data_IF_115974286827
#
_entry.id   IF_115974286827
#
_cell.length_a   1.000
_cell.length_b   1.000
_cell.length_c   1.000
_cell.angle_alpha   90.00
_cell.angle_beta   90.00
_cell.angle_gamma   90.00
#
_symmetry.space_group_name_H-M   'P 1'
#
loop_
_entity.id
_entity.type
_entity.pdbx_description
1 polymer ?
#
# COMPACT_ATOMS: atom_id res chain seq x y z
N UNK A 1 13.43 13.18 -20.72
CA UNK A 1 14.29 12.83 -19.66
C UNK A 1 13.76 13.22 -18.49
N UNK A 2 13.34 12.20 -17.71
CA UNK A 2 12.61 12.72 -16.20
C UNK A 2 13.97 13.06 -15.32
N UNK A 3 13.99 14.26 -15.03
CA UNK A 3 15.09 14.88 -14.04
C UNK A 3 14.86 13.81 -12.92
N UNK A 4 16.85 13.57 -12.53
CA UNK A 4 17.45 13.00 -11.41
C UNK A 4 16.71 13.85 -10.21
N UNK A 5 15.75 13.32 -10.03
CA UNK A 5 15.36 13.54 -8.77
C UNK A 5 16.36 12.67 -7.30
N UNK A 6 16.95 13.40 -6.84
CA UNK A 6 17.76 13.07 -5.40
C UNK A 6 16.16 12.59 -4.45
N UNK A 7 16.54 11.37 -3.70
CA UNK A 7 16.05 10.87 -2.84
C UNK A 7 15.75 11.75 -1.52
N UNK A 8 14.46 12.06 -0.84
CA UNK A 8 14.77 12.93 0.12
C UNK A 8 14.58 11.57 1.34
N UNK A 9 16.02 11.78 2.04
CA UNK A 9 16.81 11.21 3.04
C UNK A 9 16.24 11.78 4.70
N UNK A 10 15.42 10.54 5.45
CA UNK A 10 15.11 11.60 6.65
C UNK A 10 15.21 10.40 7.87
N UNK A 11 15.78 10.95 8.59
CA UNK A 11 16.29 9.86 10.26
C UNK A 11 15.60 10.30 10.93
N UNK A 12 14.84 9.35 11.87
CA UNK A 12 14.02 9.82 13.40
C UNK A 12 14.97 8.56 14.44
N UNK A 13 14.76 9.56 15.49
CA UNK A 13 15.51 8.94 16.65
C UNK A 13 14.47 7.60 16.75
N UNK A 14 13.61 6.94 16.21
CA UNK A 14 12.78 5.51 16.72
C UNK A 14 11.80 5.84 15.68
N UNK A 15 10.97 4.36 15.57
CA UNK A 15 10.36 4.11 14.91
C UNK A 15 8.52 4.74 14.57
N UNK A 16 8.36 5.42 16.74
CA UNK A 16 7.31 5.69 16.56
C UNK A 16 7.01 7.11 15.81
N UNK A 17 8.39 7.46 15.82
CA UNK A 17 8.64 9.28 15.25
C UNK A 17 8.79 9.13 13.37
N UNK A 18 9.19 7.79 13.15
CA UNK A 18 9.31 7.49 11.91
C UNK A 18 8.40 7.35 10.82
N UNK A 19 7.13 6.61 11.80
CA UNK A 19 5.61 6.32 11.35
C UNK A 19 5.01 7.47 11.65
N UNK A 20 4.90 8.39 12.67
CA UNK A 20 4.21 9.39 12.55
C UNK A 20 4.46 10.27 11.60
N UNK A 21 5.49 10.45 11.20
CA UNK A 21 6.27 11.59 9.75
C UNK A 21 5.94 11.40 8.86
N UNK A 22 5.76 9.87 8.50
CA UNK A 22 5.41 9.17 7.01
C UNK A 22 4.06 9.39 7.07
N UNK A 23 3.50 9.06 8.34
CA UNK A 23 1.94 8.93 7.83
C UNK A 23 1.19 10.06 8.01
N UNK A 24 2.07 11.76 8.41
CA UNK A 24 1.68 13.08 8.28
C UNK A 24 1.83 13.02 7.05
N UNK A 25 3.33 12.81 6.04
CA UNK A 25 3.43 13.28 4.80
C UNK A 25 2.18 12.38 3.99
N UNK A 26 1.96 11.27 4.39
CA UNK A 26 1.07 10.13 3.50
C UNK A 26 -0.52 11.32 3.58
N UNK A 27 -0.96 11.72 4.57
CA UNK A 27 -2.03 12.46 4.86
C UNK A 27 -2.19 13.37 3.72
N UNK A 28 -0.79 14.06 3.53
CA UNK A 28 -0.66 15.76 3.01
C UNK A 28 -0.54 14.97 1.41
N UNK A 29 -0.09 13.83 0.92
CA UNK A 29 0.00 13.68 -0.45
C UNK A 29 -1.24 13.05 -0.94
N UNK A 30 -1.39 12.36 0.05
CA UNK A 30 -3.58 12.01 -0.17
C UNK A 30 -4.37 13.02 -0.30
N UNK A 31 -4.58 14.18 0.41
CA UNK A 31 -5.24 15.12 0.38
C UNK A 31 -4.79 16.07 -1.31
N UNK A 32 -3.63 16.37 -1.37
CA UNK A 32 -3.41 16.80 -2.62
C UNK A 32 -4.09 16.24 -4.18
N UNK A 33 -3.69 14.84 -3.83
CA UNK A 33 -4.13 13.74 -5.12
C UNK A 33 -5.37 13.94 -5.36
N UNK A 34 -6.14 13.63 -3.74
CA UNK A 34 -7.60 13.78 -3.81
C UNK A 34 -8.25 14.77 -4.54
N UNK A 35 -7.53 15.82 -4.16
CA UNK A 35 -8.11 17.01 -4.91
C UNK A 35 -8.17 17.59 -6.27
N UNK A 36 -7.38 17.24 -6.90
CA UNK A 36 -6.84 17.00 -8.33
C UNK A 36 -7.52 15.72 -8.77
N UNK A 37 -7.47 14.24 -8.28
CA UNK A 37 -8.15 13.03 -9.29
C UNK A 37 -9.19 12.90 -9.03
N UNK A 38 -9.80 13.30 -7.66
CA UNK A 38 -10.88 12.43 -7.01
C UNK A 38 -10.88 10.95 -6.18
N UNK A 39 -9.50 10.46 -6.67
CA UNK A 39 -9.33 8.77 -5.62
C UNK A 39 -7.56 9.18 -5.41
N UNK A 40 -7.40 8.45 -4.65
CA UNK A 40 -6.12 8.41 -4.13
C UNK A 40 -5.64 6.17 -3.93
N UNK A 41 -4.94 6.11 -5.25
CA UNK A 41 -4.52 4.96 -5.03
C UNK A 41 -3.10 4.50 -4.29
N UNK A 42 -3.23 3.68 -3.04
CA UNK A 42 -2.09 3.37 -2.08
C UNK A 42 -1.50 1.83 -2.44
N UNK A 43 -0.91 1.39 -2.75
CA UNK A 43 0.11 -0.15 -2.53
C UNK A 43 0.35 -0.20 -1.48
N UNK A 44 0.26 -1.05 -0.10
CA UNK A 44 0.86 -1.11 0.99
C UNK A 44 1.66 -1.90 0.80
N UNK A 45 2.14 -2.93 1.89
CA UNK A 45 3.38 -3.52 2.22
C UNK A 45 2.83 -4.31 3.45
N UNK A 46 3.86 -5.67 3.68
CA UNK A 46 3.96 -6.48 4.83
C UNK A 46 4.87 -5.76 5.79
N UNK A 47 5.03 -6.69 6.94
CA UNK A 47 5.75 -6.11 8.02
C UNK A 47 5.86 -5.14 9.26
N UNK A 48 6.64 -5.83 10.06
CA UNK A 48 6.56 -5.05 11.66
C UNK A 48 6.48 -2.92 11.24
N UNK A 49 7.26 -2.77 10.34
CA UNK A 49 7.19 -1.47 10.26
C UNK A 49 5.96 -0.80 9.57
N UNK A 50 5.68 -1.19 9.12
CA UNK A 50 4.63 -0.98 7.99
C UNK A 50 2.92 -1.18 9.09
N UNK A 51 2.99 -2.10 9.98
CA UNK A 51 1.70 -2.27 10.27
C UNK A 51 1.96 -1.07 11.49
N UNK A 52 2.67 -0.48 12.10
CA UNK A 52 3.04 0.33 12.57
C UNK A 52 2.32 1.89 12.62
N UNK A 53 2.64 2.03 11.09
CA UNK A 53 2.39 3.07 10.33
C UNK A 53 0.82 2.98 9.98
N UNK A 54 0.15 1.92 9.90
CA UNK A 54 -1.16 1.13 9.60
C UNK A 54 -1.71 1.89 10.96
N UNK A 55 -1.76 1.72 12.12
CA UNK A 55 -2.20 1.56 13.09
C UNK A 55 -2.25 3.15 13.91
N UNK A 56 -1.25 3.76 13.51
CA UNK A 56 -1.11 5.11 13.20
C UNK A 56 -2.10 5.95 12.24
N UNK A 57 -2.60 5.68 10.94
CA UNK A 57 -3.27 6.08 10.24
C UNK A 57 -4.67 6.11 10.51
N UNK A 58 -4.90 4.53 11.09
CA UNK A 58 -6.60 4.26 11.80
C UNK A 58 -6.62 5.05 13.12
N UNK A 59 -5.57 5.93 13.97
CA UNK A 59 -6.13 5.89 14.94
C UNK A 59 -5.67 7.09 15.16
N UNK A 60 -5.05 8.00 14.78
CA UNK A 60 -4.45 9.15 14.98
C UNK A 60 -4.96 10.42 13.48
N UNK A 61 -4.87 9.77 12.43
CA UNK A 61 -5.27 10.64 11.09
C UNK A 61 -6.38 9.89 10.21
N UNK A 62 -7.33 9.12 11.02
CA UNK A 62 -8.87 8.32 10.03
C UNK A 62 -9.38 9.61 10.00
N UNK A 63 -9.98 11.05 10.50
CA UNK A 63 -10.51 12.01 10.00
C UNK A 63 -9.78 12.60 9.05
N UNK A 64 -8.63 12.90 8.74
CA UNK A 64 -7.84 13.37 7.34
C UNK A 64 -8.09 12.99 6.38
N UNK A 65 -8.47 11.80 6.38
CA UNK A 65 -8.23 11.23 4.83
C UNK A 65 -9.70 10.72 4.59
N UNK A 66 -10.43 11.20 2.98
CA UNK A 66 -11.49 10.85 2.56
C UNK A 66 -11.30 9.12 2.30
N UNK A 67 -11.54 8.11 2.78
CA UNK A 67 -11.23 6.57 2.78
C UNK A 67 -12.04 6.32 1.83
N UNK A 68 -13.36 6.65 1.66
CA UNK A 68 -14.41 6.37 0.51
C UNK A 68 -13.52 6.59 -0.74
N UNK A 69 -12.71 7.51 -1.10
CA UNK A 69 -12.07 7.30 -2.32
C UNK A 69 -10.58 6.71 -1.90
N UNK A 70 -10.12 6.39 -1.01
CA UNK A 70 -8.93 5.78 -1.07
C UNK A 70 -8.92 4.22 -1.57
N UNK A 71 -8.31 3.77 -2.69
CA UNK A 71 -8.16 2.36 -2.89
C UNK A 71 -6.81 1.47 -2.57
N UNK A 72 -7.12 0.27 -1.88
CA UNK A 72 -5.73 -0.27 -1.25
C UNK A 72 -5.04 -1.11 -2.48
N UNK A 73 -3.92 -1.23 -2.65
CA UNK A 73 -3.28 -2.30 -3.39
C UNK A 73 -2.16 -2.90 -2.35
N UNK A 74 -1.69 -4.14 -2.68
CA UNK A 74 -0.41 -4.62 -2.22
C UNK A 74 0.94 -5.11 -3.09
N UNK A 75 2.08 -4.39 -2.90
CA UNK A 75 3.10 -4.71 -3.16
C UNK A 75 3.56 -6.10 -3.48
N UNK A 76 3.11 -6.86 -2.66
CA UNK A 76 3.51 -8.64 -2.39
C UNK A 76 2.62 -9.32 -1.31
N UNK A 77 2.32 -10.43 -1.39
CA UNK A 77 1.45 -11.35 -0.54
C UNK A 77 2.44 -12.47 -0.71
N UNK A 78 2.09 -12.97 0.66
CA UNK A 78 2.58 -14.57 0.74
C UNK A 78 1.34 -15.59 0.66
N UNK A 79 2.17 -16.46 -0.50
CA UNK A 79 0.79 -17.85 -0.87
C UNK A 79 0.08 -18.29 0.15
N UNK A 80 -0.34 -17.95 1.22
CA UNK A 80 -1.49 -18.14 1.93
C UNK A 80 -2.48 -17.70 1.95
N UNK A 81 -3.48 -18.27 3.07
CA UNK A 81 -4.92 -18.22 3.01
C UNK A 81 -5.04 -16.50 3.76
N UNK A 82 -5.88 -16.08 3.14
CA UNK A 82 -6.37 -14.39 3.43
C UNK A 82 -6.58 -14.22 4.89
N UNK A 83 -6.73 -15.31 5.90
CA UNK A 83 -7.22 -15.53 7.13
C UNK A 83 -5.74 -15.94 8.26
N UNK A 84 -4.46 -15.99 7.48
CA UNK A 84 -3.70 -16.49 7.88
C UNK A 84 -3.13 -15.36 9.00
N UNK A 85 -2.29 -15.84 9.83
CA UNK A 85 -1.26 -14.81 10.63
C UNK A 85 -0.43 -14.30 9.32
N UNK A 86 0.42 -14.82 8.65
CA UNK A 86 1.19 -14.38 7.82
C UNK A 86 1.24 -13.81 6.59
N UNK A 87 -0.32 -13.34 6.13
CA UNK A 87 -1.05 -12.52 5.56
C UNK A 87 -0.62 -11.07 5.75
N UNK A 88 -0.14 -10.38 4.37
CA UNK A 88 -0.05 -8.99 4.44
C UNK A 88 -1.14 -8.09 4.53
N UNK A 89 -2.16 -8.86 3.85
CA UNK A 89 -3.88 -8.28 4.17
C UNK A 89 -4.65 -8.51 5.05
N UNK A 90 -4.27 -9.75 5.77
CA UNK A 90 -5.17 -10.35 7.60
C UNK A 90 -4.40 -9.16 8.76
N UNK A 91 -2.86 -9.22 8.06
CA UNK A 91 -2.53 -7.55 9.04
C UNK A 91 -2.49 -6.30 8.89
N UNK A 92 -3.10 -5.72 7.53
CA UNK A 92 -3.51 -4.42 7.33
C UNK A 92 -5.00 -4.44 7.92
N UNK A 93 -5.92 -5.47 7.58
CA UNK A 93 -7.32 -5.42 7.81
C UNK A 93 -7.64 -5.20 9.26
N UNK A 94 -6.55 -5.75 10.70
CA UNK A 94 -6.86 -5.92 11.70
C UNK A 94 -6.02 -4.41 12.38
N UNK A 95 -5.04 -3.84 11.25
CA UNK A 95 -4.31 -2.73 11.38
C UNK A 95 -4.99 -1.61 11.02
N UNK A 96 -5.44 -1.60 10.40
CA UNK A 96 -6.06 0.21 9.36
C UNK A 96 -7.64 -0.57 8.84
N UNK A 97 -7.77 -1.69 8.03
CA UNK A 97 -9.17 -1.52 7.52
C UNK A 97 -10.31 -1.57 8.21
N UNK A 98 -10.31 -2.11 9.36
CA UNK A 98 -11.24 -2.61 10.28
C UNK A 98 -11.62 -1.59 10.87
N UNK A 99 -10.86 -0.18 10.78
CA UNK A 99 -10.57 0.99 12.04
C UNK A 99 -11.32 2.02 11.13
N UNK A 100 -11.24 2.20 9.68
CA UNK A 100 -11.41 3.22 8.97
C UNK A 100 -12.97 2.99 7.74
N UNK A 101 -13.41 4.11 7.22
CA UNK A 101 -14.88 4.09 6.74
C UNK A 101 -14.03 3.55 5.48
N UNK A 102 -13.47 2.45 5.01
CA UNK A 102 -13.15 1.86 3.60
C UNK A 102 -14.10 1.46 3.44
N UNK A 103 -14.55 1.39 2.03
CA UNK A 103 -15.33 0.53 1.07
C UNK A 103 -14.92 -0.20 0.82
N UNK A 104 -15.54 -1.80 0.61
CA UNK A 104 -15.03 -3.10 0.59
C UNK A 104 -14.20 -3.25 -0.98
N UNK A 105 -15.36 -2.85 -1.79
CA UNK A 105 -14.83 -2.46 -3.18
C UNK A 105 -13.58 -1.84 -3.64
N UNK A 106 -13.24 -0.69 -2.25
CA UNK A 106 -11.81 0.31 -2.62
C UNK A 106 -10.89 -1.00 -2.05
N UNK A 107 -11.29 -1.93 -1.85
CA UNK A 107 -9.86 -3.29 -1.26
C UNK A 107 -9.46 -4.33 -2.53
N UNK A 108 -8.24 -4.03 -3.19
CA UNK A 108 -7.88 -4.72 -4.49
C UNK A 108 -6.87 -5.87 -3.84
N UNK A 109 -7.35 -7.01 -3.06
CA UNK A 109 -6.06 -7.64 -2.54
C UNK A 109 -5.13 -8.24 -3.39
N UNK A 110 -4.65 -8.93 -3.41
CA UNK A 110 -3.73 -10.17 -4.13
C UNK A 110 -4.42 -11.70 -3.45
N UNK A 111 -4.83 -12.32 -4.68
CA UNK A 111 -5.52 -13.71 -4.11
C UNK A 111 -4.59 -14.68 -4.04
N UNK A 112 -3.96 -14.34 -3.18
CA UNK A 112 -2.77 -15.16 -2.88
C UNK A 112 -2.66 -17.12 -2.34
N UNK A 113 -4.54 -17.29 -2.04
CA UNK A 113 -4.82 -18.32 -1.85
C UNK A 113 -4.63 -18.69 -3.04
N UNK A 114 -4.91 -18.91 -4.13
CA UNK A 114 -5.39 -19.64 -5.38
C UNK A 114 -3.71 -20.28 -5.85
N UNK A 115 -4.03 -21.58 -6.09
CA UNK A 115 -3.11 -22.08 -6.43
C UNK A 115 -2.84 -22.74 -8.11
N UNK A 116 -2.20 -22.83 -8.99
CA UNK A 116 -1.04 -22.77 -8.69
C UNK A 116 -0.14 -20.74 -8.34
N UNK A 117 0.67 -20.10 -7.95
CA UNK A 117 0.64 -18.64 -7.51
C UNK A 117 0.86 -17.90 -8.61
N UNK A 118 1.44 -18.58 -10.16
CA UNK A 118 1.02 -17.56 -11.36
C UNK A 118 -0.56 -17.56 -11.85
N UNK A 119 -1.37 -18.40 -11.42
CA UNK A 119 -2.71 -17.64 -11.45
C UNK A 119 -2.78 -16.94 -10.60
N UNK A 120 -2.62 -16.53 -9.44
CA UNK A 120 -2.82 -15.57 -8.61
C UNK A 120 -2.12 -14.26 -8.95
N UNK A 121 -0.88 -14.12 -9.61
CA UNK A 121 -0.76 -13.25 -9.77
C UNK A 121 -1.13 -12.28 -11.11
N UNK A 122 -1.29 -13.96 -12.16
CA UNK A 122 -1.88 -13.25 -13.36
C UNK A 122 -3.44 -12.85 -13.02
N UNK A 123 -4.36 -12.96 -11.97
CA UNK A 123 -6.08 -12.47 -11.43
C UNK A 123 -5.09 -10.98 -10.88
N UNK A 124 -4.29 -10.37 -10.47
CA UNK A 124 -4.11 -9.32 -9.53
C UNK A 124 -3.35 -8.45 -11.08
N UNK A 125 -2.55 -8.86 -11.72
CA UNK A 125 -2.00 -8.32 -12.79
C UNK A 125 -3.19 -7.69 -13.57
N UNK A 126 -4.85 -8.60 -14.15
CA UNK A 126 -5.79 -7.73 -14.68
C UNK A 126 -6.49 -6.89 -13.52
N UNK A 127 -6.62 -7.37 -12.94
CA UNK A 127 -7.33 -6.28 -11.59
C UNK A 127 -6.62 -5.20 -11.78
N UNK A 128 -5.61 -4.60 -11.23
CA UNK A 128 -4.73 -3.40 -11.65
C UNK A 128 -4.91 -2.64 -12.91
N UNK A 129 -4.99 -3.59 -14.26
CA UNK A 129 -4.99 -2.85 -15.33
C UNK A 129 -6.64 -2.83 -15.31
N UNK A 130 -7.21 -2.99 -15.10
CA UNK A 130 -8.92 -3.22 -15.06
C UNK A 130 -9.21 -1.66 -14.70
N UNK A 131 -8.31 -1.75 -13.39
CA UNK A 131 -8.73 -0.38 -12.64
C UNK A 131 -8.10 0.75 -13.24
N UNK A 132 -6.92 0.67 -13.24
CA UNK A 132 -6.37 1.53 -13.74
C UNK A 132 -6.30 2.29 -15.41
N UNK A 133 -6.73 1.19 -16.08
CA UNK A 133 -6.89 0.96 -17.86
C UNK A 133 -5.54 1.70 -18.75
N UNK A 134 -4.62 1.65 -18.67
CA UNK A 134 -3.22 2.04 -19.31
C UNK A 134 -3.73 1.95 -20.55
N UNK A 135 -3.01 2.71 -21.05
CA UNK A 135 -3.31 2.90 -22.81
C UNK A 135 -2.16 2.20 -23.25
N UNK A 136 -1.31 1.98 -22.59
CA UNK A 136 0.23 1.60 -22.88
C UNK A 136 0.58 0.79 -22.14
N UNK A 137 2.11 -0.11 -21.43
CA UNK A 137 2.43 -0.87 -20.72
C UNK A 137 3.12 -0.19 -19.52
N UNK A 138 2.66 -0.30 -18.97
CA UNK A 138 3.40 0.78 -17.93
C UNK A 138 3.23 2.08 -17.84
N UNK A 139 1.92 2.49 -18.35
CA UNK A 139 1.64 4.02 -18.09
C UNK A 139 0.40 4.55 -17.18
N UNK A 140 1.03 3.55 -16.14
CA UNK A 140 0.31 3.95 -15.05
C UNK A 140 0.93 3.83 -13.49
N UNK A 141 0.34 4.48 -12.75
CA UNK A 141 1.49 4.75 -11.69
C UNK A 141 0.44 4.71 -10.64
N UNK A 142 1.03 3.92 -9.31
CA UNK A 142 -0.14 4.62 -8.13
C UNK A 142 0.29 5.52 -7.32
N UNK A 143 -0.47 6.34 -6.77
CA UNK A 143 -0.32 8.05 -6.03
C UNK A 143 0.74 7.53 -5.16
N UNK A 144 1.07 6.97 -4.33
CA UNK A 144 2.21 6.61 -3.18
C UNK A 144 2.15 4.83 -3.57
N UNK A 145 3.06 4.34 -2.87
CA UNK A 145 3.64 3.29 -2.49
C UNK A 145 4.12 2.68 -1.05
N UNK A 146 4.15 2.11 -0.22
CA UNK A 146 4.83 1.99 0.99
C UNK A 146 5.77 0.75 0.58
N UNK A 147 7.21 0.85 0.54
CA UNK A 147 8.30 -0.29 0.20
C UNK A 147 9.22 -0.46 1.73
N UNK A 148 9.28 -1.53 2.39
CA UNK A 148 9.86 -2.36 2.94
C UNK A 148 11.20 -2.70 2.36
N UNK A 149 12.39 -2.27 3.42
CA UNK A 149 13.13 -2.67 3.07
C UNK A 149 14.68 -4.32 3.63
N UNK A 150 14.85 -5.10 3.26
CA UNK A 150 15.10 -5.64 4.35
C UNK A 150 16.68 -6.21 4.25
N UNK A 151 17.77 -7.26 5.23
CA UNK A 151 18.67 -6.36 5.53
C UNK A 151 19.62 -6.67 3.87
N UNK A 152 19.40 -7.73 3.35
CA UNK A 152 20.03 -8.50 2.08
C UNK A 152 19.59 -7.24 0.82
N UNK A 153 18.68 -6.53 0.90
CA UNK A 153 18.10 -5.12 -0.05
C UNK A 153 16.75 -5.85 -0.39
N UNK A 154 16.60 -6.81 -0.30
CA UNK A 154 15.10 -6.81 -1.19
C UNK A 154 14.10 -6.13 -0.54
N UNK A 155 13.05 -5.90 -1.26
CA UNK A 155 12.32 -4.94 -1.37
C UNK A 155 10.54 -6.08 -1.72
N UNK A 156 9.30 -5.35 -1.55
CA UNK A 156 8.29 -6.40 -1.63
C UNK A 156 8.74 -8.32 -1.56
N UNK A 157 8.77 -9.00 -2.77
CA UNK A 157 9.14 -10.51 -3.15
C UNK A 157 10.20 -10.56 -3.76
N UNK A 158 11.04 -9.05 -4.06
CA UNK A 158 11.87 -9.04 -4.97
C UNK A 158 13.39 -9.03 -4.46
N UNK A 159 13.80 -10.62 -4.65
CA UNK A 159 15.45 -11.06 -3.83
C UNK A 159 16.34 -10.42 -5.15
N UNK A 160 17.82 -10.49 -3.85
CA UNK A 160 18.60 -10.61 -4.89
C UNK A 160 19.37 -11.44 -5.98
#
# INVERSE_FOLDING_TARGET
MAESRSPDVRVFPDLHKASQALAERLVEVARDVLAAKGRFALALSGGKTPRYLYTFLARECSSEISWERVHLFWSDERCVSQESEDSNFAMAYKALISEVPLPSQNIHRIPAEINPPEKAAGNYERMIREFFKPEEEGSFLFDAMILGVGEDGHTASLFP
#
